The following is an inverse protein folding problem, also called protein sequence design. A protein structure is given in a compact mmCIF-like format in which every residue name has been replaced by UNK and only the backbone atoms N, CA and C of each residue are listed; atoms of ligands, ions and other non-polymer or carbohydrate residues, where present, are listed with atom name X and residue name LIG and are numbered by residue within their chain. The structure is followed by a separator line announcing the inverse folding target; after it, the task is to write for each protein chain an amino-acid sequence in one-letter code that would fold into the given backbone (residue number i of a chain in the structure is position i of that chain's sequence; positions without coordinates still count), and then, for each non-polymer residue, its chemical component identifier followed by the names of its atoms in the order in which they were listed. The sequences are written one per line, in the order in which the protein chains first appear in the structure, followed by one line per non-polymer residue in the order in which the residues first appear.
data_IF_629265231155
#
_entry.id   IF_629265231155
#
_cell.length_a   1.000
_cell.length_b   1.000
_cell.length_c   1.000
_cell.angle_alpha   90.00
_cell.angle_beta   90.00
_cell.angle_gamma   90.00
#
_symmetry.space_group_name_H-M   'P 1'
#
loop_
_entity.id
_entity.type
_entity.pdbx_description
1 polymer ?
#
# COMPACT_ATOMS: atom_id res chain seq x y z
N UNK A 1 8.50 -6.69 22.58
CA UNK A 1 9.40 -7.83 21.91
C UNK A 1 10.75 -7.24 21.28
N UNK A 2 11.84 -7.70 21.29
CA UNK A 2 12.78 -6.97 20.65
C UNK A 2 12.69 -6.85 19.34
N UNK A 3 13.11 -5.57 18.71
CA UNK A 3 13.03 -5.24 17.09
C UNK A 3 13.68 -4.59 16.73
N UNK A 4 14.53 -4.81 15.68
CA UNK A 4 15.41 -3.90 14.96
C UNK A 4 15.31 -3.04 13.55
N UNK A 5 15.35 -1.83 13.77
CA UNK A 5 14.68 -1.28 12.62
C UNK A 5 15.86 -0.52 11.44
N UNK A 6 16.03 -0.91 10.72
CA UNK A 6 17.25 -0.88 9.43
C UNK A 6 17.27 0.39 9.00
N UNK A 7 17.22 1.39 9.21
CA UNK A 7 17.20 3.05 8.64
C UNK A 7 16.08 3.72 9.48
N UNK A 8 16.49 4.92 9.46
CA UNK A 8 15.86 5.93 10.38
C UNK A 8 15.25 7.25 9.22
N UNK A 9 14.81 6.62 8.12
CA UNK A 9 14.54 7.40 6.74
C UNK A 9 12.59 7.65 7.17
N UNK A 10 11.69 8.31 6.49
CA UNK A 10 10.27 8.80 7.13
C UNK A 10 9.79 6.93 7.44
N UNK A 11 9.82 5.97 6.33
CA UNK A 11 9.10 4.77 6.80
C UNK A 11 9.82 4.37 7.94
N UNK A 12 10.95 4.42 8.64
CA UNK A 12 11.44 3.76 9.81
C UNK A 12 11.15 4.59 10.96
N UNK A 13 11.09 5.95 10.49
CA UNK A 13 11.11 6.54 11.95
C UNK A 13 9.28 6.51 12.63
N UNK A 14 8.63 6.58 11.35
CA UNK A 14 7.08 6.51 11.79
C UNK A 14 6.80 4.98 11.88
N UNK A 15 7.59 4.03 11.80
CA UNK A 15 7.25 2.72 12.44
C UNK A 15 7.98 2.58 13.75
N UNK A 16 8.79 2.71 13.81
CA UNK A 16 9.73 3.13 15.24
C UNK A 16 8.87 4.00 16.49
N UNK A 17 8.06 4.84 15.96
CA UNK A 17 6.73 5.66 16.85
C UNK A 17 5.81 5.09 17.04
N UNK A 18 5.40 4.64 16.17
CA UNK A 18 4.12 3.27 16.36
C UNK A 18 4.26 2.30 17.15
N UNK A 19 5.40 1.39 16.99
CA UNK A 19 5.70 0.53 17.86
C UNK A 19 6.49 0.62 19.05
N UNK A 20 6.88 1.69 19.43
CA UNK A 20 7.35 2.42 20.33
C UNK A 20 6.15 2.24 21.24
N UNK A 21 4.90 2.70 21.40
CA UNK A 21 3.70 2.54 21.77
C UNK A 21 3.14 1.60 22.61
N UNK A 22 3.85 0.38 22.02
CA UNK A 22 3.08 -0.85 22.14
C UNK A 22 4.12 -1.79 23.36
N UNK A 23 4.46 -1.24 23.89
CA UNK A 23 5.53 -2.33 24.74
C UNK A 23 6.85 -2.96 24.23
N UNK A 24 7.31 -2.95 23.20
CA UNK A 24 8.32 -2.99 22.22
C UNK A 24 9.89 -2.35 22.76
N UNK A 25 11.02 -3.30 23.02
CA UNK A 25 11.91 -2.87 22.89
C UNK A 25 12.67 -2.11 21.70
N UNK A 26 12.69 -1.42 21.23
CA UNK A 26 13.30 -1.00 19.70
C UNK A 26 14.28 -0.55 19.63
N UNK A 27 15.56 -1.06 18.57
CA UNK A 27 16.74 -0.25 18.03
C UNK A 27 16.33 0.14 17.02
N UNK A 28 17.31 1.44 15.93
CA UNK A 28 16.81 1.87 15.19
C UNK A 28 18.80 2.11 14.74
N UNK A 29 18.79 1.32 13.63
CA UNK A 29 20.50 1.61 13.11
C UNK A 29 20.45 2.68 11.49
N UNK A 30 21.37 3.42 11.85
CA UNK A 30 21.38 4.25 10.46
C UNK A 30 22.76 5.11 10.59
N UNK A 31 23.39 5.28 9.34
CA UNK A 31 24.44 6.08 9.01
C UNK A 31 24.43 7.46 9.72
N UNK A 32 23.08 7.70 9.61
CA UNK A 32 23.17 9.28 9.63
C UNK A 32 22.77 9.74 11.19
N UNK A 33 23.67 9.89 11.98
CA UNK A 33 23.72 10.45 13.36
C UNK A 33 22.78 11.51 13.49
N UNK A 34 22.32 12.51 12.51
CA UNK A 34 21.79 13.89 12.86
C UNK A 34 19.89 13.04 12.96
N UNK A 35 19.47 11.80 12.70
CA UNK A 35 18.39 11.08 12.25
C UNK A 35 17.80 10.53 13.45
N UNK A 36 18.97 9.79 14.12
CA UNK A 36 18.99 9.28 14.95
C UNK A 36 18.76 10.10 16.63
N UNK A 37 19.59 11.16 16.47
CA UNK A 37 19.25 12.35 17.78
C UNK A 37 18.18 12.31 17.56
N UNK A 38 17.73 13.02 16.74
CA UNK A 38 16.52 13.82 16.68
C UNK A 38 14.89 12.46 16.82
N UNK A 39 15.28 10.96 16.51
CA UNK A 39 14.37 10.54 16.85
C UNK A 39 14.57 9.76 17.97
N UNK A 40 15.34 9.81 18.90
CA UNK A 40 15.83 9.44 20.12
C UNK A 40 15.27 10.67 21.30
N UNK A 41 15.35 12.05 20.84
CA UNK A 41 14.60 13.08 21.34
C UNK A 41 13.50 12.93 21.74
N UNK A 42 12.79 12.22 20.66
CA UNK A 42 10.95 12.18 20.69
C UNK A 42 10.78 10.73 21.41
N UNK A 43 11.16 9.69 21.22
CA UNK A 43 10.83 8.36 21.07
C UNK A 43 11.80 7.70 22.51
N UNK A 44 11.45 6.79 23.49
CA UNK A 44 12.35 5.52 23.97
C UNK A 44 12.78 4.64 23.21
N UNK A 45 13.94 4.87 22.73
CA UNK A 45 14.35 3.89 21.92
C UNK A 45 15.81 3.83 21.54
N UNK A 46 16.25 2.47 21.24
CA UNK A 46 17.98 2.50 21.41
C UNK A 46 18.35 3.14 19.90
N UNK A 47 19.49 3.44 19.93
CA UNK A 47 19.88 4.09 18.38
C UNK A 47 21.48 3.33 18.32
N UNK A 48 21.95 2.80 17.20
CA UNK A 48 23.38 1.83 16.59
C UNK A 48 23.27 2.91 15.46
N UNK A 49 24.54 3.84 15.54
CA UNK A 49 25.08 4.44 14.32
C UNK A 49 26.06 3.22 13.50
N UNK A 50 25.75 3.34 12.34
CA UNK A 50 26.73 1.90 11.20
C UNK A 50 25.81 1.64 9.85
N UNK A 51 26.32 0.73 9.37
CA UNK A 51 26.03 0.30 7.84
C UNK A 51 25.16 -0.56 8.64
N UNK A 52 23.83 -0.99 8.38
CA UNK A 52 22.81 -1.84 8.44
C UNK A 52 23.06 -3.25 8.11
N UNK A 53 23.73 -3.20 7.27
CA UNK A 53 24.46 -4.82 6.26
C UNK A 53 25.46 -5.24 6.98
N UNK A 54 26.29 -4.51 7.95
CA UNK A 54 27.34 -5.11 9.07
C UNK A 54 27.02 -5.84 9.92
N UNK A 55 28.02 -6.84 10.01
CA UNK A 55 27.67 -8.16 11.21
C UNK A 55 27.72 -7.22 12.72
N UNK A 56 28.95 -6.42 12.64
CA UNK A 56 29.53 -6.14 13.63
C UNK A 56 28.08 -4.60 14.51
N UNK A 57 27.94 -4.25 13.75
CA UNK A 57 26.80 -3.35 13.87
C UNK A 57 25.09 -3.98 14.59
N UNK A 58 24.87 -5.61 13.94
CA UNK A 58 24.04 -5.92 13.79
C UNK A 58 23.91 -6.49 15.11
N UNK A 59 25.11 -6.91 15.67
CA UNK A 59 25.51 -7.42 16.79
C UNK A 59 25.51 -6.10 17.80
N UNK A 60 25.83 -5.05 17.81
CA UNK A 60 25.60 -3.98 18.96
C UNK A 60 24.17 -3.66 18.92
N UNK A 61 23.78 -3.91 18.11
CA UNK A 61 22.10 -3.70 17.72
C UNK A 61 21.34 -4.21 18.36
N UNK A 62 21.80 -5.59 19.00
CA UNK A 62 20.98 -7.08 19.80
C UNK A 62 20.42 -7.52 19.46
N UNK A 63 21.05 -7.90 18.22
CA UNK A 63 20.84 -8.95 16.80
C UNK A 63 21.01 -10.61 17.30
N UNK A 64 21.24 -10.86 18.29
CA UNK A 64 21.37 -12.34 19.12
C UNK A 64 20.06 -12.74 19.85
N UNK A 65 19.20 -11.57 20.22
CA UNK A 65 18.15 -11.53 20.67
C UNK A 65 17.34 -11.08 19.83
N UNK A 66 16.92 -10.66 18.93
CA UNK A 66 16.37 -10.25 18.49
C UNK A 66 15.17 -10.87 17.83
N UNK A 67 14.33 -10.73 18.56
CA UNK A 67 12.71 -11.32 17.50
C UNK A 67 12.57 -10.99 16.26
N UNK A 68 12.76 -9.70 15.87
CA UNK A 68 12.49 -9.10 14.72
C UNK A 68 13.09 -8.17 13.78
N UNK A 69 13.58 -8.34 12.64
CA UNK A 69 14.37 -7.75 12.05
C UNK A 69 13.63 -6.88 10.66
N UNK A 70 13.41 -5.47 10.47
CA UNK A 70 12.93 -4.65 9.43
C UNK A 70 13.59 -3.83 9.05
N UNK A 71 13.81 -4.19 7.64
CA UNK A 71 14.80 -3.66 6.38
C UNK A 71 14.03 -2.72 5.69
N UNK A 72 14.29 -1.56 5.61
CA UNK A 72 13.99 -0.45 5.23
C UNK A 72 14.86 0.97 5.04
N UNK A 73 16.16 0.45 4.76
CA UNK A 73 16.70 1.55 3.94
C UNK A 73 16.60 1.94 2.53
N UNK A 74 17.21 2.76 2.12
CA UNK A 74 17.27 3.38 0.89
C UNK A 74 17.45 2.42 -0.23
N UNK A 75 18.27 1.49 0.04
CA UNK A 75 18.82 0.84 -0.76
C UNK A 75 18.29 -1.16 -0.77
N UNK A 76 17.47 -1.75 -1.73
CA UNK A 76 16.88 -2.75 -1.42
C UNK A 76 18.26 -3.76 -1.08
N UNK A 77 19.72 -3.40 -2.03
CA UNK A 77 20.86 -4.45 -1.45
C UNK A 77 20.88 -4.22 -0.28
N UNK A 78 21.40 -3.26 0.38
CA UNK A 78 21.62 -3.15 1.74
C UNK A 78 20.37 -3.81 2.21
N UNK A 79 19.15 -3.94 2.61
CA UNK A 79 18.02 -4.52 2.87
C UNK A 79 17.86 -5.68 2.76
N UNK A 80 18.00 -6.36 1.52
CA UNK A 80 18.27 -7.74 1.47
C UNK A 80 19.36 -8.27 2.17
N UNK A 81 20.93 -7.86 2.18
CA UNK A 81 22.06 -8.22 2.67
C UNK A 81 21.53 -8.46 3.85
N UNK A 82 20.97 -7.22 4.66
CA UNK A 82 20.94 -7.10 6.51
C UNK A 82 19.97 -8.34 6.80
N UNK A 83 19.41 -8.80 6.25
CA UNK A 83 18.17 -10.01 6.42
C UNK A 83 19.24 -11.18 6.02
N UNK A 84 19.81 -11.25 5.28
CA UNK A 84 20.58 -12.30 5.21
C UNK A 84 21.88 -12.74 5.80
N UNK A 85 22.18 -11.89 6.51
CA UNK A 85 23.48 -11.48 7.62
C UNK A 85 22.60 -11.52 9.04
N UNK A 86 21.82 -11.00 9.29
CA UNK A 86 20.45 -11.55 10.67
C UNK A 86 20.15 -12.94 10.24
N UNK A 87 19.88 -13.64 9.31
CA UNK A 87 19.40 -14.77 9.36
C UNK A 87 20.31 -16.00 9.47
N UNK A 88 22.17 -15.51 8.85
CA UNK A 88 23.13 -16.26 8.74
C UNK A 88 23.62 -16.38 9.97
N UNK A 89 23.93 -15.18 10.42
CA UNK A 89 24.35 -15.18 12.17
C UNK A 89 24.07 -15.17 13.54
N UNK A 90 22.65 -14.78 13.36
CA UNK A 90 21.51 -14.57 14.62
C UNK A 90 20.34 -15.41 14.75
N UNK A 91 20.09 -16.45 13.56
CA UNK A 91 18.43 -16.55 13.54
C UNK A 91 17.73 -16.22 13.73
N UNK A 92 17.40 -14.76 13.15
CA UNK A 92 16.57 -13.85 13.02
C UNK A 92 15.33 -14.42 13.27
N UNK A 93 14.68 -14.89 13.90
CA UNK A 93 13.05 -15.31 14.12
C UNK A 93 12.25 -14.54 12.72
N UNK A 94 12.40 -13.83 12.74
CA UNK A 94 11.08 -12.71 11.80
C UNK A 94 11.98 -11.54 11.29
N UNK A 95 12.46 -11.51 9.54
CA UNK A 95 13.09 -10.57 8.97
C UNK A 95 12.02 -9.81 7.73
N UNK A 96 11.49 -8.46 8.01
CA UNK A 96 11.03 -8.42 7.24
C UNK A 96 11.82 -7.26 6.12
N UNK A 97 11.51 -7.01 4.99
CA UNK A 97 12.54 -6.06 3.63
C UNK A 97 11.35 -5.33 2.79
N UNK A 98 12.07 -4.24 3.05
CA UNK A 98 11.36 -3.42 1.78
C UNK A 98 12.21 -3.32 0.86
N UNK A 99 11.53 -3.49 -0.44
CA UNK A 99 12.07 -3.53 -1.99
C UNK A 99 11.10 -3.12 -2.53
N UNK A 100 11.92 -1.85 -3.41
CA UNK A 100 11.34 -0.71 -4.28
C UNK A 100 11.69 -1.93 -6.00
N UNK A 101 12.43 -2.08 -5.84
CA UNK A 101 12.32 -2.63 -7.69
C UNK A 101 11.72 -3.77 -7.78
N UNK A 102 10.66 -3.96 -8.66
CA UNK A 102 10.17 -4.98 -9.67
C UNK A 102 10.88 -6.19 -10.29
N UNK A 103 12.12 -5.91 -10.12
CA UNK A 103 13.35 -7.09 -10.90
C UNK A 103 13.35 -8.06 -10.06
N UNK A 104 13.44 -7.17 -8.35
CA UNK A 104 14.06 -8.61 -7.65
C UNK A 104 12.22 -9.80 -7.31
N UNK A 105 11.33 -9.10 -7.05
CA UNK A 105 9.89 -9.60 -6.87
C UNK A 105 9.58 -10.96 -8.23
N UNK A 106 10.22 -10.61 -9.20
CA UNK A 106 9.59 -11.59 -10.36
C UNK A 106 10.09 -13.53 -10.15
N UNK A 107 10.86 -13.23 -9.51
CA UNK A 107 11.39 -14.89 -9.29
C UNK A 107 11.19 -14.78 -7.73
N UNK A 108 10.55 -16.21 -7.34
CA UNK A 108 10.49 -16.63 -5.77
C UNK A 108 11.63 -17.27 -5.40
N UNK A 109 12.62 -17.75 -6.11
CA UNK A 109 13.68 -18.60 -5.82
C UNK A 109 14.72 -17.94 -5.04
N UNK A 110 14.33 -16.08 -5.32
CA UNK A 110 15.54 -15.41 -4.88
C UNK A 110 15.05 -15.41 -3.01
N UNK A 111 13.62 -15.51 -2.91
CA UNK A 111 13.30 -15.48 -1.53
C UNK A 111 13.24 -17.05 -1.24
N UNK A 112 13.09 -16.91 0.28
CA UNK A 112 13.57 -18.47 1.52
C UNK A 112 15.14 -18.75 1.99
N UNK A 113 14.59 -19.32 3.12
CA UNK A 113 16.22 -19.76 3.62
C UNK A 113 17.54 -19.78 2.63
N UNK A 114 17.49 -20.62 2.09
CA UNK A 114 18.52 -20.70 0.68
C UNK A 114 18.92 -19.66 -0.25
N UNK A 115 18.55 -18.37 -0.54
CA UNK A 115 18.46 -17.51 -0.84
C UNK A 115 18.35 -16.25 0.21
N UNK A 116 17.37 -14.83 -0.05
CA UNK A 116 17.84 -14.01 0.81
C UNK A 116 17.33 -14.17 2.47
N UNK A 117 17.03 -15.25 2.60
CA UNK A 117 16.26 -15.61 3.68
C UNK A 117 15.40 -14.53 4.25
N UNK A 118 14.27 -13.90 3.75
CA UNK A 118 13.35 -12.91 4.25
C UNK A 118 12.12 -13.54 4.26
N UNK A 119 11.27 -13.46 5.66
CA UNK A 119 10.21 -13.50 5.71
C UNK A 119 8.79 -13.14 4.90
N UNK A 120 8.97 -12.05 5.11
CA UNK A 120 8.08 -10.81 4.67
C UNK A 120 8.70 -9.56 3.96
N UNK A 121 8.10 -9.23 2.58
CA UNK A 121 8.44 -8.30 1.48
C UNK A 121 7.80 -7.33 1.24
N UNK A 122 8.18 -6.27 1.33
CA UNK A 122 7.14 -4.82 1.37
C UNK A 122 7.63 -4.04 0.16
N UNK A 123 6.56 -4.08 -0.71
CA UNK A 123 7.01 -3.01 -2.35
C UNK A 123 5.83 -1.93 -2.06
N UNK A 124 6.24 -0.98 -1.53
CA UNK A 124 5.32 -0.08 -1.22
C UNK A 124 4.75 0.94 -2.64
N UNK A 125 5.77 0.49 -3.88
CA UNK A 125 5.67 1.46 -4.89
C UNK A 125 4.05 0.08 -5.48
N UNK A 126 4.55 -1.30 -6.15
CA UNK A 126 3.82 -2.15 -6.12
C UNK A 126 2.46 -1.67 -5.01
N UNK A 127 2.26 -1.95 -3.89
CA UNK A 127 1.34 -1.67 -3.08
C UNK A 127 0.27 -0.55 -3.72
N UNK A 128 0.88 0.41 -3.76
CA UNK A 128 0.33 1.57 -4.22
C UNK A 128 -0.58 1.48 -5.61
N UNK A 129 0.32 1.57 -6.72
CA UNK A 129 0.38 0.82 -7.74
C UNK A 129 -1.02 -0.01 -7.97
N UNK A 130 -1.16 -1.18 -7.18
CA UNK A 130 -1.69 -1.85 -7.25
C UNK A 130 -3.77 -1.27 -6.60
N UNK A 131 -3.51 -0.92 -5.82
CA UNK A 131 -4.23 -0.25 -5.17
C UNK A 131 -5.18 0.84 -6.10
N UNK A 132 -4.56 1.75 -6.63
CA UNK A 132 -4.85 2.88 -7.64
C UNK A 132 -5.45 2.27 -9.15
N UNK A 133 -4.92 1.00 -9.14
CA UNK A 133 -5.38 0.24 -10.69
C UNK A 133 -6.80 -0.49 -9.65
N UNK A 134 -7.25 -0.81 -8.81
CA UNK A 134 -8.30 -1.58 -8.40
C UNK A 134 -9.52 -0.45 -8.48
N UNK A 135 -9.03 0.98 -7.96
CA UNK A 135 -9.89 2.25 -8.06
C UNK A 135 -10.72 2.77 -9.63
N UNK A 136 -9.59 2.15 -10.40
CA UNK A 136 -9.82 2.96 -11.36
C UNK A 136 -10.60 1.27 -12.16
N UNK A 137 -10.26 0.23 -11.80
CA UNK A 137 -11.26 -1.12 -12.47
C UNK A 137 -12.55 -1.31 -11.86
N UNK A 138 -12.74 -0.32 -10.43
CA UNK A 138 -14.24 0.12 -9.94
C UNK A 138 -14.22 1.46 -10.22
N UNK A 139 -14.86 1.87 -11.14
CA UNK A 139 -16.16 3.16 -11.40
C UNK A 139 -16.32 3.85 -10.38
N UNK A 140 -16.58 5.15 -9.66
CA UNK A 140 -17.22 5.30 -8.99
C UNK A 140 -17.16 4.53 -7.14
N UNK A 141 -15.84 3.74 -7.25
CA UNK A 141 -15.57 3.45 -5.87
C UNK A 141 -14.33 4.98 -5.19
N UNK A 142 -14.70 5.03 -3.61
CA UNK A 142 -13.57 5.94 -3.10
C UNK A 142 -12.23 4.90 -2.45
N UNK A 143 -12.92 3.75 -2.14
CA UNK A 143 -11.99 3.07 -1.67
C UNK A 143 -12.02 1.42 -1.55
N UNK A 144 -11.27 0.73 -1.73
CA UNK A 144 -11.30 -0.79 -1.51
C UNK A 144 -9.80 -1.65 -0.94
N UNK A 145 -10.46 -2.29 -0.19
CA UNK A 145 -9.52 -2.91 0.54
C UNK A 145 -9.90 -4.58 0.71
N UNK A 146 -8.88 -5.18 0.56
CA UNK A 146 -8.95 -6.77 0.43
C UNK A 146 -8.68 -7.45 1.62
N UNK A 147 -9.85 -8.55 1.63
CA UNK A 147 -9.66 -9.44 3.08
C UNK A 147 -9.56 -10.72 2.35
N UNK A 148 -8.89 -11.76 3.30
CA UNK A 148 -9.15 -12.87 2.88
C UNK A 148 -8.31 -13.65 1.75
N UNK A 149 -7.13 -12.83 1.55
CA UNK A 149 -6.91 -12.91 -0.01
C UNK A 149 -7.30 -12.79 -0.88
N UNK A 150 -8.13 -11.63 -0.90
CA UNK A 150 -8.90 -11.27 -1.66
C UNK A 150 -10.39 -11.76 -2.27
N UNK A 151 -10.72 -12.61 -1.41
CA UNK A 151 -12.29 -13.53 -1.03
C UNK A 151 -13.13 -12.69 -0.63
N UNK A 152 -13.08 -11.46 -0.17
CA UNK A 152 -13.77 -10.74 0.66
C UNK A 152 -13.06 -8.94 0.21
N UNK A 153 -13.91 -7.99 -0.28
CA UNK A 153 -13.79 -6.62 -0.35
C UNK A 153 -14.53 -5.83 0.85
N UNK A 154 -13.72 -4.79 0.95
CA UNK A 154 -14.63 -3.53 2.18
C UNK A 154 -14.67 -2.47 0.61
N UNK A 155 -15.73 -1.82 0.17
CA UNK A 155 -15.91 -1.39 -0.83
C UNK A 155 -16.28 0.45 -0.22
N UNK A 156 -15.83 1.65 -0.67
CA UNK A 156 -16.32 2.70 -0.17
C UNK A 156 -16.55 3.34 -1.65
N UNK A 157 -17.95 3.68 -1.48
CA UNK A 157 -18.80 4.48 -2.33
C UNK A 157 -19.68 5.67 -1.82
N UNK A 158 -19.43 6.95 -2.58
CA UNK A 158 -20.33 8.35 -3.13
C UNK A 158 -21.50 7.87 -3.23
N UNK A 159 -22.95 7.65 -2.23
CA UNK A 159 -24.17 7.76 -2.83
C UNK A 159 -24.46 8.92 -3.21
N UNK A 160 -25.50 9.13 -4.57
CA UNK A 160 -25.61 10.16 -5.62
C UNK A 160 -27.00 9.97 -5.61
N UNK A 161 -28.09 11.22 -6.13
CA UNK A 161 -28.95 11.06 -6.14
C UNK A 161 -29.47 9.69 -7.51
N UNK A 162 -30.62 9.36 -7.83
CA UNK A 162 -30.90 8.66 -8.44
C UNK A 162 -30.12 6.60 -8.31
N UNK A 163 -29.55 6.55 -7.07
CA UNK A 163 -28.86 5.31 -7.01
C UNK A 163 -30.39 4.32 -6.03
N UNK A 164 -30.70 3.32 -6.39
CA UNK A 164 -31.78 2.85 -5.77
C UNK A 164 -31.92 2.64 -4.12
N UNK A 165 -30.85 2.63 -3.57
CA UNK A 165 -30.78 2.64 -2.12
C UNK A 165 -30.69 4.31 -1.73
N UNK A 166 -30.43 5.29 -2.23
CA UNK A 166 -30.49 6.40 -1.86
C UNK A 166 -32.20 6.96 -1.29
N UNK A 167 -32.11 7.39 -0.02
CA UNK A 167 -33.20 7.74 0.50
C UNK A 167 -34.36 6.19 1.01
N UNK A 168 -33.27 4.99 1.24
CA UNK A 168 -33.67 4.08 1.63
C UNK A 168 -33.19 3.43 3.47
N UNK A 169 -34.01 2.61 3.59
CA UNK A 169 -33.31 2.33 4.97
C UNK A 169 -32.74 0.82 4.56
N UNK A 170 -31.39 0.64 5.48
CA UNK A 170 -30.40 -0.11 5.06
C UNK A 170 -31.19 -1.68 5.00
N UNK A 171 -31.65 -1.76 5.97
CA UNK A 171 -32.51 -3.43 5.83
C UNK A 171 -33.08 -3.41 4.69
N UNK A 172 -34.14 -2.51 3.55
CA UNK A 172 -34.03 -2.80 2.73
C UNK A 172 -32.90 -3.32 1.40
N UNK A 173 -31.98 -3.34 1.99
CA UNK A 173 -30.64 -3.48 0.85
C UNK A 173 -30.86 -5.09 0.63
N UNK A 174 -30.91 -6.16 1.33
CA UNK A 174 -31.53 -7.60 1.88
C UNK A 174 -32.61 -7.62 0.69
N UNK A 175 -33.93 -6.66 0.91
CA UNK A 175 -34.84 -6.92 -0.44
C UNK A 175 -34.39 -6.35 -2.01
N UNK A 176 -33.07 -5.80 -1.99
CA UNK A 176 -32.97 -5.23 -3.13
C UNK A 176 -32.35 -6.22 -4.25
N UNK A 177 -30.83 -6.76 -3.36
CA UNK A 177 -30.25 -7.70 -3.49
C UNK A 177 -30.35 -9.25 -2.35
N UNK A 178 -31.46 -10.19 -3.00
CA UNK A 178 -31.76 -11.35 -2.57
C UNK A 178 -30.80 -11.89 -2.53
N UNK A 179 -29.95 -12.25 -3.15
CA UNK A 179 -28.92 -13.03 -3.89
C UNK A 179 -27.36 -12.82 -3.74
N UNK A 180 -27.11 -11.16 -2.99
CA UNK A 180 -25.60 -10.76 -2.40
C UNK A 180 -25.45 -11.10 -0.99
N UNK A 181 -24.79 -11.66 -0.76
CA UNK A 181 -24.19 -11.60 1.03
C UNK A 181 -23.81 -10.14 0.60
N UNK A 182 -23.86 -9.03 1.49
CA UNK A 182 -23.48 -8.03 1.43
C UNK A 182 -24.14 -7.34 2.96
N UNK A 183 -23.25 -6.10 3.49
CA UNK A 183 -23.26 -5.22 4.76
C UNK A 183 -22.99 -4.57 4.48
N UNK A 184 -23.60 -3.06 4.84
CA UNK A 184 -22.81 -1.88 5.78
C UNK A 184 -22.00 -1.49 6.62
N UNK A 185 -20.83 -1.67 6.39
CA UNK A 185 -19.87 -1.69 7.78
C UNK A 185 -20.30 -0.28 8.11
N UNK A 186 -20.02 0.37 7.73
CA UNK A 186 -19.88 1.70 7.98
C UNK A 186 -20.69 3.00 7.48
N UNK A 187 -20.91 3.99 7.93
CA UNK A 187 -20.96 5.22 6.61
C UNK A 187 -20.66 6.54 7.55
N UNK A 188 -20.01 7.32 6.47
CA UNK A 188 -19.33 8.48 6.52
C UNK A 188 -20.55 9.46 5.98
N UNK A 189 -21.53 10.56 7.00
CA UNK A 189 -21.82 11.91 6.48
C UNK A 189 -21.12 13.29 6.99
N UNK A 190 -20.56 14.25 5.94
CA UNK A 190 -20.15 15.26 6.36
C UNK A 190 -19.15 14.81 7.00
N UNK A 191 -17.78 13.88 7.03
CA UNK A 191 -16.86 13.28 7.81
C UNK A 191 -17.09 12.68 9.06
N UNK A 192 -18.72 12.78 9.34
CA UNK A 192 -18.94 11.78 10.73
C UNK A 192 -19.08 10.84 10.82
N UNK A 193 -18.85 9.88 11.75
CA UNK A 193 -18.86 8.40 11.42
C UNK A 193 -20.33 8.10 11.70
N UNK A 194 -20.95 7.12 11.26
CA UNK A 194 -22.39 7.09 11.87
C UNK A 194 -22.34 5.16 11.47
N UNK A 195 -22.76 5.11 12.82
CA UNK A 195 -22.95 3.33 12.97
C UNK A 195 -24.25 2.67 12.06
N UNK A 196 -23.88 2.12 11.35
CA UNK A 196 -24.74 1.09 10.56
C UNK A 196 -26.05 0.22 11.39
N UNK A 197 -27.24 0.93 11.18
CA UNK A 197 -29.06 0.32 11.94
C UNK A 197 -29.50 -0.18 10.60
N UNK A 198 -30.65 -1.27 10.83
CA UNK A 198 -31.33 -1.71 9.95
C UNK A 198 -32.19 -0.32 9.30
N UNK A 199 -32.46 0.89 10.25
CA UNK A 199 -33.28 1.81 10.34
C UNK A 199 -32.21 3.29 9.74
N UNK A 200 -31.22 2.77 9.78
CA UNK A 200 -30.10 3.74 8.66
C UNK A 200 -31.01 4.13 7.56
N UNK A 201 -30.86 5.55 6.82
CA UNK A 201 -31.50 5.91 6.05
C UNK A 201 -30.20 6.39 4.90
N UNK A 202 -29.77 5.90 3.96
CA UNK A 202 -28.74 6.36 3.49
C UNK A 202 -29.25 7.38 2.52
N UNK A 203 -28.44 8.84 2.52
CA UNK A 203 -28.74 10.17 2.07
C UNK A 203 -27.57 10.23 0.89
N UNK A 204 -28.00 11.17 -0.03
CA UNK A 204 -27.24 11.62 -1.08
C UNK A 204 -26.02 12.25 -0.60
N UNK A 205 -24.90 11.86 -0.62
CA UNK A 205 -23.56 12.53 -0.58
C UNK A 205 -23.06 11.73 0.92
N UNK A 206 -23.68 10.65 1.27
CA UNK A 206 -23.11 9.93 2.20
C UNK A 206 -21.68 8.66 1.73
N UNK A 207 -20.57 8.41 2.42
CA UNK A 207 -19.75 7.73 2.10
C UNK A 207 -20.30 6.49 2.88
N UNK A 208 -20.26 5.29 1.92
CA UNK A 208 -21.09 4.40 2.71
C UNK A 208 -19.81 3.16 2.08
N UNK A 209 -19.98 2.15 3.22
CA UNK A 209 -18.82 1.42 3.50
C UNK A 209 -19.11 -0.16 3.32
N UNK A 210 -19.34 -1.07 2.75
CA UNK A 210 -19.80 -2.05 2.70
C UNK A 210 -18.79 -3.42 2.27
N UNK A 211 -19.27 -4.27 2.43
CA UNK A 211 -18.63 -5.73 2.45
C UNK A 211 -19.32 -6.81 1.60
N UNK A 212 -18.38 -7.26 0.69
CA UNK A 212 -19.04 -8.09 -0.14
C UNK A 212 -18.25 -9.44 -1.03
N UNK A 213 -18.47 -10.17 -1.56
CA UNK A 213 -17.63 -10.71 -1.88
C UNK A 213 -17.06 -10.57 -2.96
N UNK A 214 -16.06 -10.41 -3.73
CA UNK A 214 -15.18 -9.93 -4.64
C UNK A 214 -16.36 -9.62 -6.11
N UNK A 215 -16.80 -10.50 -6.52
CA UNK A 215 -17.73 -10.74 -7.23
C UNK A 215 -18.88 -9.70 -7.15
N UNK A 216 -19.34 -9.87 -6.60
CA UNK A 216 -21.03 -9.26 -6.19
C UNK A 216 -20.34 -7.36 -6.07
N UNK A 217 -19.55 -6.82 -6.12
CA UNK A 217 -19.23 -5.68 -5.78
C UNK A 217 -19.77 -4.52 -6.39
N UNK A 218 -19.76 -4.92 -7.65
CA UNK A 218 -20.31 -3.95 -8.68
C UNK A 218 -21.84 -4.17 -8.40
N UNK A 219 -22.54 -5.33 -8.39
CA UNK A 219 -23.84 -5.13 -7.87
C UNK A 219 -24.11 -4.02 -6.98
N UNK A 220 -23.56 -4.01 -5.84
CA UNK A 220 -23.86 -3.35 -4.87
C UNK A 220 -23.39 -1.72 -4.90
N UNK A 221 -22.06 -1.63 -6.00
CA UNK A 221 -22.35 -0.18 -6.16
C UNK A 221 -23.33 0.38 -7.28
N UNK A 222 -24.12 -0.52 -8.14
CA UNK A 222 -24.90 -0.17 -8.52
C UNK A 222 -26.69 0.11 -7.88
N UNK A 223 -26.26 -0.44 -6.73
CA UNK A 223 -27.40 0.39 -5.73
C UNK A 223 -27.51 1.66 -5.22
N UNK A 224 -26.26 1.93 -5.16
CA UNK A 224 -26.05 3.46 -4.43
C UNK A 224 -25.40 4.55 -5.15
N UNK A 225 -25.49 4.21 -6.97
CA UNK A 225 -25.30 4.87 -7.37
C UNK A 225 -25.74 4.42 -9.29
N UNK A 226 -25.73 4.92 -10.30
CA UNK A 226 -25.98 4.57 -11.27
C UNK A 226 -24.53 4.48 -11.43
N UNK A 227 -24.33 3.38 -12.26
CA UNK A 227 -22.80 2.59 -12.58
C UNK A 227 -22.21 3.71 -13.83
N UNK A 228 -20.94 4.28 -13.03
CA UNK A 228 -19.96 4.74 -14.22
C UNK A 228 -20.04 4.32 -15.12
N UNK A 229 -19.49 4.36 -16.63
CA UNK A 229 -19.36 3.90 -17.70
C UNK A 229 -17.57 3.57 -17.58
N UNK A 230 -17.09 2.23 -17.26
CA UNK A 230 -15.60 2.26 -17.57
C UNK A 230 -14.61 3.20 -18.06
N UNK A 231 -14.57 3.85 -16.97
CA UNK A 231 -12.90 4.83 -17.46
C UNK A 231 -12.30 3.93 -19.09
N UNK A 232 -12.27 4.99 -20.13
CA UNK A 232 -11.38 4.37 -21.02
C UNK A 232 -9.84 4.96 -21.41
N UNK A 233 -9.94 6.15 -20.95
CA UNK A 233 -8.84 6.61 -21.05
C UNK A 233 -8.24 7.62 -19.56
N UNK A 234 -6.94 7.06 -19.15
CA UNK A 234 -6.10 7.05 -17.83
C UNK A 234 -5.08 8.36 -18.49
N UNK A 235 -4.92 9.70 -17.76
CA UNK A 235 -3.70 10.31 -17.98
C UNK A 235 -3.17 10.40 -16.75
N UNK A 236 -1.63 10.18 -16.85
CA UNK A 236 -0.83 9.50 -15.35
C UNK A 236 0.37 10.62 -15.68
N UNK A 237 0.29 11.85 -14.53
CA UNK A 237 1.41 12.56 -14.44
C UNK A 237 2.74 12.77 -13.25
N UNK A 238 3.70 11.94 -14.12
CA UNK A 238 4.58 11.88 -13.57
C UNK A 238 5.03 10.30 -13.92
N UNK A 239 6.25 9.81 -14.28
CA UNK A 239 7.16 8.65 -14.94
C UNK A 239 7.77 7.85 -13.95
N UNK A 240 7.87 8.13 -12.58
CA UNK A 240 8.60 7.61 -11.02
C UNK A 240 7.94 6.06 -11.03
N UNK A 241 8.66 5.54 -10.27
CA UNK A 241 7.98 3.98 -10.44
C UNK A 241 6.84 3.58 -10.26
N UNK A 242 6.29 4.32 -9.18
CA UNK A 242 4.60 4.09 -9.44
C UNK A 242 4.02 4.61 -10.46
N UNK A 243 4.53 5.33 -11.05
CA UNK A 243 3.42 6.10 -12.56
C UNK A 243 3.93 5.42 -13.85
N UNK A 244 5.30 4.34 -13.86
CA UNK A 244 5.85 3.59 -14.57
C UNK A 244 4.79 2.25 -14.24
N UNK A 245 4.99 1.28 -12.96
CA UNK A 245 4.28 0.20 -12.51
C UNK A 245 2.84 0.35 -12.83
N UNK A 246 1.90 1.96 -12.51
CA UNK A 246 0.46 1.71 -13.00
C UNK A 246 0.48 1.99 -14.16
N UNK A 247 0.55 2.40 -14.99
CA UNK A 247 1.33 2.54 -16.77
C UNK A 247 1.57 1.00 -17.31
N UNK A 248 2.04 0.45 -16.53
CA UNK A 248 2.50 -1.48 -17.15
C UNK A 248 1.43 -2.04 -17.05
N UNK A 249 0.48 -2.35 -15.52
CA UNK A 249 -0.53 -2.82 -15.40
C UNK A 249 -1.71 -2.42 -16.53
N UNK A 250 -2.07 -1.16 -16.45
CA UNK A 250 -3.33 -0.11 -17.24
C UNK A 250 -2.90 -0.25 -18.69
N UNK A 251 -1.87 -0.67 -19.27
CA UNK A 251 -1.99 -0.06 -20.67
C UNK A 251 -2.86 -1.11 -21.64
N UNK A 252 -2.90 -2.16 -20.85
CA UNK A 252 -3.19 -3.51 -21.55
C UNK A 252 -5.01 -3.50 -21.59
N UNK A 253 -5.25 -2.66 -20.50
CA UNK A 253 -6.90 -2.41 -20.28
C UNK A 253 -7.28 -1.12 -21.01
N UNK A 254 -6.75 0.16 -21.10
CA UNK A 254 -7.18 1.41 -20.94
C UNK A 254 -6.22 2.17 -21.67
N UNK A 255 -6.97 3.11 -22.35
CA UNK A 255 -6.20 4.02 -23.24
C UNK A 255 -5.44 5.04 -22.54
N UNK A 256 -3.92 4.70 -21.89
CA UNK A 256 -3.15 5.39 -21.27
C UNK A 256 -2.30 5.95 -21.96
N UNK A 257 -2.01 7.44 -21.26
CA UNK A 257 -1.39 8.59 -21.50
C UNK A 257 0.02 8.79 -20.27
N UNK A 258 0.72 9.09 -20.56
CA UNK A 258 2.14 8.95 -18.90
C UNK A 258 2.22 10.36 -19.74
N UNK A 259 2.57 11.79 -18.92
CA UNK A 259 3.31 12.86 -19.00
C UNK A 259 4.68 12.42 -18.06
N UNK A 260 5.68 12.48 -17.84
CA UNK A 260 6.91 13.06 -17.52
C UNK A 260 7.57 13.95 -17.94
N UNK A 261 8.49 14.88 -16.82
CA UNK A 261 8.73 15.98 -17.70
C UNK A 261 10.64 15.49 -17.90
N UNK A 262 10.83 14.69 -17.12
CA UNK A 262 12.53 14.68 -17.02
C UNK A 262 12.68 13.86 -18.36
N UNK A 263 13.60 13.90 -19.16
CA UNK A 263 13.55 14.11 -20.93
C UNK A 263 14.30 12.32 -21.12
N UNK A 264 15.18 12.11 -20.07
CA UNK A 264 16.04 10.84 -20.05
C UNK A 264 15.02 9.96 -19.73
N UNK A 265 14.47 10.06 -18.39
CA UNK A 265 13.22 9.22 -17.83
C UNK A 265 12.15 8.75 -18.91
N UNK A 266 11.65 10.00 -19.57
CA UNK A 266 10.45 10.05 -20.73
C UNK A 266 10.96 8.69 -21.60
N UNK A 267 12.62 8.96 -22.32
CA UNK A 267 12.87 8.15 -23.74
C UNK A 267 13.02 6.94 -22.83
N UNK A 268 13.26 6.58 -21.41
CA UNK A 268 13.03 4.97 -21.29
C UNK A 268 11.76 4.27 -20.69
N UNK A 269 10.77 5.29 -20.51
CA UNK A 269 9.36 4.89 -20.14
C UNK A 269 8.72 4.57 -21.32
N UNK A 270 9.30 5.60 -22.98
CA UNK A 270 8.70 5.16 -23.71
C UNK A 270 9.29 3.56 -25.12
N UNK A 271 10.55 3.82 -24.23
CA UNK A 271 11.06 2.03 -24.67
C UNK A 271 10.28 1.03 -23.70
N UNK A 272 10.22 0.93 -22.59
CA UNK A 272 9.84 -0.13 -21.47
C UNK A 272 8.17 -0.29 -21.79
N UNK A 273 7.35 0.74 -21.92
CA UNK A 273 5.95 0.94 -21.85
C UNK A 273 5.06 0.07 -23.23
N UNK A 274 4.87 -0.29 -23.68
CA UNK A 274 4.47 -1.45 -25.00
C UNK A 274 3.28 -0.25 -26.19
N UNK A 275 1.91 0.04 -24.37
CA UNK A 275 1.36 0.60 -25.42
C UNK A 275 0.81 2.09 -25.01
N UNK A 276 1.20 2.19 -23.58
CA UNK A 276 0.87 3.83 -23.23
C UNK A 276 1.81 5.20 -24.37
N UNK A 277 0.98 6.05 -24.10
CA UNK A 277 1.79 7.57 -25.01
C UNK A 277 2.28 7.88 -23.76
N UNK A 278 3.70 8.19 -23.96
CA UNK A 278 4.58 9.03 -23.67
C UNK A 278 4.48 10.41 -23.97
N UNK A 279 4.48 11.32 -23.11
CA UNK A 279 4.86 12.55 -23.67
C UNK A 279 5.65 13.32 -22.30
N UNK A 280 6.86 13.83 -22.85
CA UNK A 280 7.83 14.66 -22.77
C UNK A 280 7.26 16.28 -22.07
N UNK A 281 6.84 16.19 -20.64
CA UNK A 281 6.31 17.83 -20.32
C UNK A 281 5.77 17.98 -19.22
N UNK A 282 5.88 19.41 -18.57
CA UNK A 282 5.90 19.63 -17.09
C UNK A 282 3.46 19.04 -17.25
N UNK A 283 3.33 18.76 -15.74
CA UNK A 283 1.92 18.43 -15.44
C UNK A 283 1.15 19.87 -15.23
N UNK A 284 1.77 20.52 -15.32
CA UNK A 284 1.00 21.74 -14.01
C UNK A 284 1.00 22.96 -15.79
N UNK A 285 1.57 22.76 -16.96
CA UNK A 285 1.38 23.82 -18.31
C UNK A 285 -0.49 22.87 -19.02
N UNK A 286 -1.66 23.28 -17.89
CA UNK A 286 -2.52 23.07 -18.33
C UNK A 286 -3.67 24.19 -18.89
#
# INVERSE_FOLDING_TARGET
MKIIILGANQVGSTLAETLANEQNDITVVDTDVKRLRELKDRIDIGTITGMASHPDVLEQAGGEDADMIIAVTESDEINMVACRVAYSMFHTPKKICRLRSSAYLVSEKLFGQHGLAVDDVISPEHIVSSYMSRLIDLPGSLQVLDFADGKVQLVAVKAHYGGPLVGQEIRLLRQHMPSVDTRVAAIFRQNRPIIPEGSSVIEAGDEVFFIAARNDIRAVISELRRMDKPYRRVMIAGGGNIGLRLAEDLEKRYQVKLIERDRERCVFLSETLEKAIVLNGECSQG
#
